data_IF_213932576379
#
_entry.id   IF_213932576379
#
_cell.length_a   1.000
_cell.length_b   1.000
_cell.length_c   1.000
_cell.angle_alpha   90.00
_cell.angle_beta   90.00
_cell.angle_gamma   90.00
#
_symmetry.space_group_name_H-M   'P 1'
#
loop_
_entity.id
_entity.type
_entity.pdbx_description
1 polymer ?
#
# COMPACT_ATOMS: atom_id res chain seq x y z
N UNK A 1 -4.72 27.88 -13.59
CA UNK A 1 -3.45 27.50 -12.72
C UNK A 1 -2.47 26.52 -13.21
N UNK A 2 -1.80 26.85 -14.68
CA UNK A 2 -0.67 26.28 -14.83
C UNK A 2 0.33 25.28 -13.61
N UNK A 3 -0.43 23.90 -13.96
CA UNK A 3 0.13 23.11 -13.10
C UNK A 3 1.48 22.91 -13.74
N UNK A 4 2.42 22.83 -12.67
CA UNK A 4 3.89 23.14 -13.25
C UNK A 4 4.47 22.04 -12.92
N UNK A 5 5.04 20.74 -13.69
CA UNK A 5 5.05 19.63 -13.69
C UNK A 5 6.79 19.74 -13.43
N UNK A 6 7.19 18.70 -12.24
CA UNK A 6 8.21 18.56 -11.28
C UNK A 6 8.93 17.32 -11.69
N UNK A 7 9.96 17.33 -11.88
CA UNK A 7 11.03 16.12 -12.21
C UNK A 7 11.06 15.23 -10.56
N UNK A 8 11.38 14.18 -10.62
CA UNK A 8 11.74 13.05 -9.14
C UNK A 8 12.67 13.88 -8.59
N UNK A 9 13.61 14.56 -8.45
CA UNK A 9 14.51 15.04 -8.02
C UNK A 9 14.14 16.20 -7.10
N UNK A 10 13.21 17.14 -7.97
CA UNK A 10 12.75 18.69 -7.67
C UNK A 10 11.91 18.01 -6.38
N UNK A 11 10.79 16.84 -6.97
CA UNK A 11 9.75 16.55 -5.70
C UNK A 11 10.69 16.26 -4.27
N UNK A 12 11.34 14.92 -4.15
CA UNK A 12 12.55 14.70 -3.14
C UNK A 12 13.32 15.68 -2.79
N UNK A 13 13.28 16.54 -2.91
CA UNK A 13 14.02 17.79 -2.64
C UNK A 13 13.23 18.83 -1.87
N UNK A 14 12.01 18.96 -2.46
CA UNK A 14 11.09 19.93 -2.19
C UNK A 14 10.84 18.99 -0.57
N UNK A 15 10.55 17.41 -0.77
CA UNK A 15 9.96 16.50 0.61
C UNK A 15 11.05 16.54 1.87
N UNK A 16 12.41 16.54 1.48
CA UNK A 16 13.41 16.58 2.10
C UNK A 16 13.62 18.50 2.72
N UNK A 17 12.98 19.27 2.11
CA UNK A 17 13.14 20.50 3.14
C UNK A 17 12.04 20.38 3.46
N UNK A 18 10.47 19.93 3.50
CA UNK A 18 9.38 19.99 4.46
C UNK A 18 10.30 19.38 5.40
N UNK A 19 10.74 18.08 5.37
CA UNK A 19 11.21 17.22 6.42
C UNK A 19 12.26 17.91 7.25
N UNK A 20 12.93 18.58 6.90
CA UNK A 20 13.99 19.36 7.52
C UNK A 20 13.23 20.70 8.24
N UNK A 21 12.43 21.08 7.78
CA UNK A 21 11.51 22.26 8.87
C UNK A 21 10.71 21.51 9.60
N UNK A 22 10.09 20.77 9.49
CA UNK A 22 9.09 19.65 9.79
C UNK A 22 9.96 19.44 11.34
N UNK A 23 11.39 19.02 11.34
CA UNK A 23 12.22 18.72 12.43
C UNK A 23 12.57 19.81 13.17
N UNK A 24 12.96 20.77 12.78
CA UNK A 24 13.38 22.05 13.44
C UNK A 24 11.85 22.62 14.24
N UNK A 25 10.68 22.37 13.44
CA UNK A 25 9.33 22.45 14.37
C UNK A 25 9.41 21.43 15.10
N UNK A 26 9.30 20.40 15.38
CA UNK A 26 9.00 19.68 16.26
C UNK A 26 9.63 19.47 17.48
N UNK A 27 10.77 19.91 17.39
CA UNK A 27 11.80 20.85 18.76
C UNK A 27 10.98 21.67 19.19
N UNK A 28 10.35 22.58 19.38
CA UNK A 28 9.40 24.31 19.93
C UNK A 28 8.33 23.57 20.09
N UNK A 29 7.65 22.38 19.36
CA UNK A 29 6.49 22.10 20.32
C UNK A 29 5.42 22.86 19.82
N UNK A 30 4.97 23.18 18.73
CA UNK A 30 4.30 24.44 18.32
C UNK A 30 2.96 23.09 17.55
N UNK A 31 1.21 24.10 17.75
CA UNK A 31 0.28 23.74 16.88
C UNK A 31 0.72 23.44 15.67
N UNK A 32 1.23 24.33 15.42
CA UNK A 32 2.19 24.47 13.75
C UNK A 32 2.36 23.54 12.98
N UNK A 33 3.15 22.56 14.16
CA UNK A 33 4.37 21.64 13.71
C UNK A 33 3.32 20.55 13.30
N UNK A 34 1.86 19.86 13.81
CA UNK A 34 1.03 18.80 13.48
C UNK A 34 0.36 19.36 12.28
N UNK A 35 -0.05 20.14 11.72
CA UNK A 35 -0.60 20.83 10.85
C UNK A 35 0.58 20.61 9.28
N UNK A 36 1.79 20.81 9.54
CA UNK A 36 3.43 20.23 8.83
C UNK A 36 3.70 18.96 8.75
N UNK A 37 3.03 18.41 9.75
CA UNK A 37 3.39 16.41 9.94
C UNK A 37 2.62 15.93 9.37
N UNK A 38 1.07 16.16 9.44
CA UNK A 38 0.46 15.41 9.13
C UNK A 38 0.37 15.49 7.14
N UNK A 39 0.49 17.06 6.60
CA UNK A 39 0.61 17.38 5.58
C UNK A 39 2.02 16.31 4.89
N UNK A 40 3.17 16.38 5.47
CA UNK A 40 4.40 15.91 5.26
C UNK A 40 4.15 14.17 5.13
N UNK A 41 3.36 13.48 5.97
CA UNK A 41 2.78 12.15 6.06
C UNK A 41 2.19 11.64 4.39
N UNK A 42 0.97 12.98 4.66
CA UNK A 42 0.01 12.84 3.53
C UNK A 42 0.72 12.78 2.20
N UNK A 43 1.64 13.83 1.80
CA UNK A 43 3.25 13.83 0.51
C UNK A 43 3.56 12.47 0.59
N UNK A 44 4.04 12.00 1.32
CA UNK A 44 4.72 10.50 1.36
C UNK A 44 4.19 9.17 0.88
N UNK A 45 2.81 9.68 1.67
CA UNK A 45 2.48 8.51 1.13
C UNK A 45 1.35 8.71 -0.20
N UNK A 46 1.35 9.84 -0.84
CA UNK A 46 1.05 10.16 -2.23
C UNK A 46 2.38 9.52 -3.31
N UNK A 47 2.85 10.53 -2.75
CA UNK A 47 4.44 9.95 -3.61
C UNK A 47 4.95 8.27 -3.65
N UNK A 48 4.47 7.90 -2.88
CA UNK A 48 4.83 6.07 -2.30
C UNK A 48 3.73 5.60 -3.43
N UNK A 49 2.41 6.33 -3.62
CA UNK A 49 1.50 5.44 -4.29
C UNK A 49 1.94 6.05 -6.03
N UNK A 50 2.50 6.88 -6.47
CA UNK A 50 2.50 7.03 -7.67
C UNK A 50 3.42 6.26 -8.15
N UNK A 51 4.85 6.65 -7.29
CA UNK A 51 6.50 5.55 -7.93
C UNK A 51 6.38 4.33 -7.53
N UNK A 52 5.52 3.18 -6.72
CA UNK A 52 5.35 2.06 -6.82
C UNK A 52 4.40 2.16 -8.48
N UNK A 53 3.59 2.21 -8.81
CA UNK A 53 3.33 2.23 -9.80
C UNK A 53 4.17 2.10 -11.20
N UNK A 54 5.45 2.97 -10.85
CA UNK A 54 6.39 2.39 -12.02
C UNK A 54 7.70 1.66 -11.53
N UNK A 55 7.62 0.51 -10.62
CA UNK A 55 8.29 0.25 -10.14
C UNK A 55 9.44 0.86 -9.23
N UNK A 56 9.18 2.16 -8.94
CA UNK A 56 10.31 3.06 -8.45
C UNK A 56 10.80 2.31 -6.47
N UNK A 57 11.06 1.50 -6.55
CA UNK A 57 10.89 1.16 -5.37
C UNK A 57 12.08 1.66 -4.01
N UNK A 58 13.28 2.12 -4.48
CA UNK A 58 14.06 2.50 -3.98
C UNK A 58 13.57 4.18 -3.13
N UNK A 59 13.34 4.54 -4.17
CA UNK A 59 12.75 6.58 -3.51
C UNK A 59 11.79 6.10 -2.71
N UNK A 60 10.75 5.09 -2.92
CA UNK A 60 9.30 5.05 -2.28
C UNK A 60 9.68 4.27 -0.95
N UNK A 61 10.61 3.42 -0.39
CA UNK A 61 11.07 3.10 0.74
C UNK A 61 12.03 4.57 1.79
N UNK A 62 12.60 5.09 0.64
CA UNK A 62 13.06 6.36 1.56
C UNK A 62 12.31 7.20 1.79
N UNK A 63 11.27 7.21 0.78
CA UNK A 63 9.99 8.38 1.77
C UNK A 63 9.29 7.72 2.86
N UNK A 64 9.20 6.57 2.12
CA UNK A 64 8.36 6.01 3.77
C UNK A 64 8.58 5.70 5.10
N UNK A 65 10.44 5.48 5.05
CA UNK A 65 11.16 5.02 5.93
C UNK A 65 11.49 6.60 6.84
N UNK A 66 11.14 7.38 6.03
CA UNK A 66 11.25 8.67 6.83
C UNK A 66 10.08 9.71 7.46
N UNK A 67 9.03 9.13 6.77
CA UNK A 67 7.51 8.92 6.94
C UNK A 67 7.23 8.58 8.60
N UNK A 68 7.97 7.69 8.67
CA UNK A 68 7.67 6.36 9.66
C UNK A 68 8.16 6.90 11.23
N UNK A 69 9.90 7.17 10.12
CA UNK A 69 10.56 7.91 12.09
C UNK A 69 10.34 9.61 12.54
N UNK A 70 9.45 9.63 11.37
CA UNK A 70 8.46 10.95 12.01
C UNK A 70 7.44 11.22 12.72
N UNK A 71 6.69 9.73 12.06
CA UNK A 71 5.38 9.54 12.34
C UNK A 71 6.29 8.86 14.29
N UNK A 72 7.03 8.09 14.50
CA UNK A 72 7.20 7.35 15.76
C UNK A 72 7.61 8.27 16.55
N UNK A 73 8.19 9.58 16.58
CA UNK A 73 8.68 10.75 16.83
C UNK A 73 7.53 11.59 17.43
N UNK A 74 6.69 11.30 16.24
CA UNK A 74 5.32 12.19 16.91
C UNK A 74 3.96 10.74 17.55
N UNK A 75 4.14 9.90 17.67
CA UNK A 75 3.24 9.04 18.30
C UNK A 75 3.73 8.75 19.67
N UNK A 76 4.87 8.78 19.90
CA UNK A 76 5.25 9.06 21.01
C UNK A 76 5.18 10.19 22.48
N UNK A 77 4.82 10.81 21.72
CA UNK A 77 5.19 12.48 22.12
C UNK A 77 3.32 12.46 23.14
N UNK A 78 3.48 12.68 24.12
CA UNK A 78 2.10 12.79 25.30
C UNK A 78 1.08 13.72 24.71
N UNK A 79 1.93 15.10 24.41
CA UNK A 79 1.12 16.13 24.07
C UNK A 79 0.05 15.90 22.66
N UNK A 80 0.55 14.97 22.01
CA UNK A 80 0.00 14.75 20.80
C UNK A 80 -1.53 13.42 20.83
N UNK A 81 -2.65 14.15 21.45
CA UNK A 81 -3.61 13.47 21.58
C UNK A 81 -4.75 12.42 20.38
N UNK A 82 -4.10 12.76 18.95
CA UNK A 82 -4.52 12.43 18.04
C UNK A 82 -3.33 11.11 17.22
N UNK A 83 -3.74 10.37 17.68
CA UNK A 83 -2.84 8.95 17.77
C UNK A 83 -3.47 8.03 16.25
N UNK A 84 -4.85 8.00 16.03
CA UNK A 84 -5.33 7.21 15.52
C UNK A 84 -5.84 7.97 14.10
N UNK A 85 -5.09 8.26 12.73
CA UNK A 85 -5.73 9.15 11.85
C UNK A 85 -5.52 8.70 10.55
N UNK A 86 -6.50 9.27 9.73
CA UNK A 86 -6.06 8.09 8.14
C UNK A 86 -4.59 8.23 7.44
N UNK A 87 -4.07 9.42 7.79
CA UNK A 87 -2.77 9.59 7.03
C UNK A 87 -1.96 8.43 7.59
N UNK A 88 -1.80 8.15 9.16
CA UNK A 88 -1.00 7.36 9.75
C UNK A 88 -1.41 6.18 9.57
N UNK A 89 -2.84 5.67 9.10
CA UNK A 89 -3.40 4.03 8.78
C UNK A 89 -2.40 4.12 7.49
N UNK A 90 -2.93 5.11 6.78
CA UNK A 90 -2.23 4.96 5.08
C UNK A 90 -0.78 4.51 5.36
N UNK A 91 0.12 5.16 5.88
CA UNK A 91 1.39 4.62 5.97
C UNK A 91 1.95 3.72 6.02
N UNK A 92 1.25 3.22 7.05
CA UNK A 92 1.41 1.72 7.49
C UNK A 92 1.26 0.60 6.66
N UNK A 93 -0.22 0.78 5.96
CA UNK A 93 -0.78 0.29 4.63
C UNK A 93 0.03 -0.06 3.25
N UNK A 94 1.24 1.42 3.17
CA UNK A 94 1.56 1.51 2.46
C UNK A 94 2.66 0.72 2.20
N UNK A 95 3.54 0.96 3.78
CA UNK A 95 4.68 -0.10 4.01
C UNK A 95 4.75 -1.69 4.27
N UNK A 96 3.12 -2.23 4.47
CA UNK A 96 2.38 -3.42 4.38
C UNK A 96 2.70 -3.98 2.94
N UNK A 97 2.25 -2.44 2.06
CA UNK A 97 2.20 -3.31 0.66
C UNK A 97 3.28 -3.17 0.24
N UNK A 98 4.93 -2.11 0.25
CA UNK A 98 5.76 -2.41 -0.08
C UNK A 98 6.66 -3.71 0.33
N UNK A 99 6.32 -3.89 1.38
CA UNK A 99 7.18 -5.33 2.10
C UNK A 99 6.57 -6.20 1.48
N UNK A 100 5.21 -6.54 1.01
CA UNK A 100 5.03 -7.38 0.35
C UNK A 100 4.97 -7.95 -1.59
N UNK A 101 5.38 -6.22 -1.68
CA UNK A 101 6.08 -6.27 -2.75
C UNK A 101 7.92 -7.30 -3.47
N UNK A 102 8.61 -6.39 -1.94
CA UNK A 102 9.81 -7.12 -2.02
C UNK A 102 10.24 -8.57 -1.52
N UNK A 103 8.62 -9.18 -1.37
CA UNK A 103 8.50 -10.53 -1.07
C UNK A 103 8.97 -10.80 0.77
N UNK A 104 8.63 -10.05 1.70
CA UNK A 104 9.06 -10.04 2.92
C UNK A 104 7.40 -10.05 3.58
N UNK A 105 6.20 -11.02 3.35
CA UNK A 105 5.29 -10.92 3.56
C UNK A 105 4.80 -11.10 5.30
N UNK A 106 6.04 -11.65 5.87
CA UNK A 106 6.24 -11.52 7.52
C UNK A 106 6.16 -10.23 8.31
N UNK A 107 6.99 -9.45 7.59
CA UNK A 107 6.79 -7.88 8.02
C UNK A 107 5.60 -7.09 7.63
N UNK A 108 5.12 -7.68 6.19
CA UNK A 108 4.31 -6.77 5.53
C UNK A 108 2.92 -7.08 6.69
N UNK A 109 2.82 -8.36 7.03
CA UNK A 109 1.71 -8.58 8.24
C UNK A 109 1.36 -7.74 9.13
N UNK A 110 2.77 -7.80 9.79
CA UNK A 110 2.93 -6.81 11.01
C UNK A 110 2.43 -5.24 10.92
N UNK A 111 3.17 -4.78 9.90
CA UNK A 111 2.67 -3.59 9.24
C UNK A 111 1.20 -3.31 8.99
N UNK A 112 0.63 -4.59 7.72
CA UNK A 112 -0.43 -4.41 8.20
C UNK A 112 -1.69 -4.75 9.59
N UNK A 113 -1.01 -5.08 10.18
CA UNK A 113 -1.59 -5.41 11.99
C UNK A 113 -1.77 -4.23 12.92
N UNK A 114 -0.81 -3.31 12.88
CA UNK A 114 -0.39 -2.13 12.98
C UNK A 114 -1.48 -1.13 12.50
N UNK A 115 -2.02 -1.18 11.18
CA UNK A 115 -2.84 -0.74 10.76
C UNK A 115 -4.63 -0.96 10.57
N UNK A 116 -3.97 -1.72 11.36
CA UNK A 116 -5.59 -2.82 11.48
C UNK A 116 -6.60 -2.58 12.90
N UNK A 117 -4.95 -2.22 13.86
CA UNK A 117 -5.00 -1.80 15.14
C UNK A 117 -5.29 -0.14 15.35
N UNK A 118 -5.01 0.65 14.43
CA UNK A 118 -5.29 1.96 13.98
C UNK A 118 -6.84 2.04 13.62
N UNK A 119 -6.94 1.38 12.75
CA UNK A 119 -8.16 1.69 12.07
C UNK A 119 -9.13 1.45 13.90
N UNK A 120 -9.19 0.45 13.88
CA UNK A 120 -10.85 -0.07 15.54
C UNK A 120 -9.85 0.98 15.84
N UNK A 121 -8.98 1.66 16.97
CA UNK A 121 -8.97 2.52 17.71
C UNK A 121 -9.30 4.04 17.00
N UNK A 122 -9.84 4.18 16.27
CA UNK A 122 -10.04 5.87 15.54
C UNK A 122 -11.45 5.89 16.38
N UNK A 123 -11.58 7.29 16.66
CA UNK A 123 -12.73 7.51 16.84
C UNK A 123 -13.61 7.88 15.35
N UNK A 124 -13.07 8.05 14.55
CA UNK A 124 -13.57 8.45 13.20
C UNK A 124 -13.33 7.15 12.85
N UNK A 125 -13.27 5.69 13.14
CA UNK A 125 -13.59 4.38 12.20
C UNK A 125 -14.74 4.59 11.55
N UNK A 126 -16.09 5.26 11.51
CA UNK A 126 -17.20 5.08 11.14
C UNK A 126 -17.34 6.14 10.08
N UNK A 127 -16.40 7.10 9.97
CA UNK A 127 -16.22 7.95 8.86
C UNK A 127 -15.77 7.07 7.06
N UNK A 128 -16.17 7.69 5.82
CA UNK A 128 -16.19 7.13 4.66
C UNK A 128 -15.14 6.94 4.80
N UNK A 129 -14.18 7.81 4.77
CA UNK A 129 -12.85 7.67 4.42
C UNK A 129 -11.89 6.38 5.49
N UNK A 130 -12.54 6.72 6.82
CA UNK A 130 -11.42 5.11 7.10
C UNK A 130 -11.84 3.83 6.65
N UNK A 131 -13.50 3.55 6.34
CA UNK A 131 -14.02 2.38 5.74
C UNK A 131 -13.33 2.07 4.53
N UNK A 132 -13.14 3.30 3.39
CA UNK A 132 -12.41 2.77 2.42
C UNK A 132 -10.70 2.56 3.11
N UNK A 133 -10.07 3.47 4.03
CA UNK A 133 -8.91 2.37 4.19
C UNK A 133 -8.68 1.09 4.84
N UNK A 134 -10.43 0.76 5.33
CA UNK A 134 -10.21 -0.60 5.88
C UNK A 134 -10.44 -1.58 4.86
N UNK A 135 -11.46 -0.99 3.44
CA UNK A 135 -10.93 -1.82 2.60
C UNK A 135 -9.88 -2.20 1.12
N UNK A 136 -8.86 -1.15 2.03
CA UNK A 136 -7.63 -1.02 1.13
C UNK A 136 -6.82 -1.84 2.07
N UNK A 137 -7.07 -1.43 3.22
CA UNK A 137 -6.00 -2.87 4.43
C UNK A 137 -6.51 -4.12 3.87
N UNK A 138 -7.68 -4.24 4.02
CA UNK A 138 -8.54 -5.99 4.14
C UNK A 138 -7.76 -6.33 2.48
N UNK A 139 -8.00 -5.74 1.38
CA UNK A 139 -7.34 -6.63 0.29
C UNK A 139 -5.87 -6.69 0.15
N UNK A 140 -5.17 -5.53 0.74
CA UNK A 140 -3.32 -5.66 0.72
C UNK A 140 -3.35 -6.86 1.89
N UNK A 141 -4.00 -7.25 2.96
CA UNK A 141 -3.73 -8.34 3.60
C UNK A 141 -3.90 -9.48 3.01
N UNK A 142 -5.08 -9.50 2.50
CA UNK A 142 -5.39 -10.55 1.87
C UNK A 142 -4.91 -11.24 0.65
N UNK A 143 -3.89 -9.88 -0.09
CA UNK A 143 -3.04 -10.31 -0.79
C UNK A 143 -1.48 -10.86 -0.63
N UNK A 144 -1.18 -10.10 0.51
CA UNK A 144 -0.16 -10.27 1.37
C UNK A 144 0.15 -12.02 1.87
N UNK A 145 -1.03 -11.90 2.42
CA UNK A 145 -1.16 -13.40 3.23
C UNK A 145 -1.44 -14.17 1.88
N UNK A 146 -1.94 -13.92 1.14
CA UNK A 146 -1.72 -15.43 -0.36
C UNK A 146 -0.81 -15.31 -0.70
N UNK A 147 0.27 -14.16 -0.97
CA UNK A 147 1.67 -14.91 -1.20
C UNK A 147 2.33 -15.17 -0.15
N UNK A 148 2.05 -15.16 1.29
CA UNK A 148 2.71 -16.28 2.44
C UNK A 148 1.89 -17.50 2.47
N UNK A 149 1.28 -17.91 1.34
CA UNK A 149 0.50 -18.90 1.57
C UNK A 149 -0.37 -19.30 2.87
N UNK A 150 -0.39 -18.41 3.06
CA UNK A 150 -1.67 -18.14 4.04
C UNK A 150 -3.04 -18.22 4.15
N UNK A 151 -3.32 -19.46 3.45
CA UNK A 151 -4.93 -19.31 2.85
C UNK A 151 -6.07 -19.23 3.77
N UNK A 152 -6.40 -19.53 4.67
CA UNK A 152 -7.11 -19.48 6.06
C UNK A 152 -7.27 -17.67 6.23
N UNK A 153 -6.09 -17.07 6.23
CA UNK A 153 -6.26 -15.78 6.67
C UNK A 153 -7.15 -14.70 5.55
N UNK A 154 -6.57 -15.31 3.79
CA UNK A 154 -7.01 -15.06 2.91
C UNK A 154 -8.55 -14.19 2.66
N UNK A 155 -8.86 -15.22 3.14
CA UNK A 155 -10.71 -15.56 3.28
C UNK A 155 -11.17 -14.67 4.36
N UNK A 156 -10.61 -14.77 5.39
CA UNK A 156 -11.15 -13.61 6.38
C UNK A 156 -10.89 -12.40 6.14
N UNK A 157 -9.93 -11.68 5.42
CA UNK A 157 -9.97 -10.60 4.47
C UNK A 157 -10.38 -10.37 3.80
N UNK A 158 -10.79 -10.99 3.10
CA UNK A 158 -11.60 -10.80 1.75
C UNK A 158 -13.56 -10.70 2.00
N UNK A 159 -13.77 -11.36 2.94
CA UNK A 159 -14.72 -11.37 3.76
C UNK A 159 -15.05 -9.68 4.60
N UNK A 160 -13.89 -9.23 5.16
CA UNK A 160 -14.04 -7.71 5.50
C UNK A 160 -14.02 -7.00 4.36
N UNK A 161 -13.32 -7.32 3.12
CA UNK A 161 -13.68 -5.96 2.35
C UNK A 161 -14.75 -6.06 1.36
N UNK A 162 -15.58 -7.56 1.47
CA UNK A 162 -17.03 -7.71 0.58
C UNK A 162 -18.00 -6.88 1.55
N UNK A 163 -18.09 -6.93 2.92
CA UNK A 163 -18.70 -6.09 3.76
C UNK A 163 -18.78 -4.67 3.27
N UNK A 164 -17.26 -4.19 2.92
CA UNK A 164 -17.14 -2.58 2.94
C UNK A 164 -17.10 -2.65 1.46
N UNK A 165 -17.45 -3.53 0.48
CA UNK A 165 -17.28 -2.97 -1.05
C UNK A 165 -18.74 -2.82 -1.05
N UNK A 166 -19.48 -4.37 -0.27
CA UNK A 166 -21.29 -4.08 -0.47
C UNK A 166 -21.66 -2.77 -0.10
N UNK A 167 -21.36 -2.17 1.03
CA UNK A 167 -22.29 -0.86 1.22
C UNK A 167 -21.75 -0.01 0.11
N UNK A 168 -20.25 0.33 -0.65
CA UNK A 168 -20.35 1.05 -1.84
C UNK A 168 -21.11 0.93 -2.70
N UNK A 169 -21.25 -0.74 -3.60
CA UNK A 169 -22.35 -0.96 -4.67
C UNK A 169 -23.70 -0.94 -4.56
N UNK A 170 -24.29 -0.76 -2.97
CA UNK A 170 -25.44 -0.67 -3.01
C UNK A 170 -26.03 0.78 -2.78
N UNK A 171 -24.92 1.86 -2.60
CA UNK A 171 -24.98 3.23 -2.78
C UNK A 171 -25.04 3.85 -1.08
N UNK A 172 -24.95 2.71 -0.28
CA UNK A 172 -24.67 3.11 1.46
C UNK A 172 -24.09 4.41 2.05
N UNK A 173 -22.91 4.19 0.99
CA UNK A 173 -22.05 5.04 1.52
C UNK A 173 -21.57 5.88 0.44
N UNK A 174 -20.88 7.16 0.32
CA UNK A 174 -19.86 7.20 -0.52
C UNK A 174 -18.48 7.03 -0.48
N UNK A 175 -17.80 6.41 -1.63
CA UNK A 175 -16.57 6.05 -1.62
C UNK A 175 -15.76 6.87 -2.45
N UNK A 176 -14.16 6.85 -2.13
CA UNK A 176 -13.41 7.52 -3.34
C UNK A 176 -12.86 6.31 -4.39
N UNK A 177 -13.26 5.05 -3.96
CA UNK A 177 -12.85 4.46 -5.20
C UNK A 177 -13.92 4.21 -6.29
N UNK A 178 -13.47 4.97 -7.86
CA UNK A 178 -14.54 4.80 -8.78
C UNK A 178 -15.33 3.69 -8.71
N UNK A 179 -16.38 3.41 -9.99
CA UNK A 179 -17.12 2.81 -10.06
C UNK A 179 -16.24 1.61 -11.05
N UNK A 180 -15.47 2.41 -12.35
CA UNK A 180 -14.64 1.36 -12.43
C UNK A 180 -13.69 0.57 -11.68
N UNK A 181 -12.86 1.32 -10.37
CA UNK A 181 -12.24 0.58 -9.47
C UNK A 181 -12.95 -0.44 -8.68
N UNK A 182 -14.23 -0.48 -8.31
CA UNK A 182 -15.14 -1.27 -7.70
C UNK A 182 -14.82 -2.68 -9.02
N UNK A 183 -15.31 -2.27 -10.16
CA UNK A 183 -15.39 -3.09 -10.84
C UNK A 183 -13.77 -4.08 -10.72
N UNK A 184 -12.91 -3.47 -11.40
CA UNK A 184 -11.66 -4.47 -10.95
C UNK A 184 -11.39 -4.71 -9.54
N UNK A 185 -11.57 -4.36 -8.79
CA UNK A 185 -11.53 -5.25 -7.40
C UNK A 185 -12.11 -6.04 -7.37
N UNK A 186 -13.59 -6.52 -7.78
CA UNK A 186 -14.59 -7.28 -7.90
C UNK A 186 -13.69 -8.77 -8.64
N UNK A 187 -13.14 -8.35 -9.99
CA UNK A 187 -12.51 -9.26 -10.89
C UNK A 187 -11.33 -9.50 -10.06
N UNK A 188 -10.34 -8.95 -9.64
CA UNK A 188 -9.14 -9.28 -8.61
C UNK A 188 -9.77 -10.25 -7.47
N UNK A 189 -10.50 -9.75 -6.51
CA UNK A 189 -11.26 -11.03 -5.40
C UNK A 189 -11.55 -11.87 -5.72
N UNK A 190 -12.29 -12.12 -7.60
CA UNK A 190 -13.14 -13.24 -7.98
C UNK A 190 -11.71 -14.07 -8.01
N UNK A 191 -10.91 -14.03 -8.80
CA UNK A 191 -9.61 -14.32 -9.08
C UNK A 191 -8.97 -14.79 -7.78
N UNK A 192 -8.64 -14.20 -6.84
CA UNK A 192 -7.87 -14.50 -5.80
C UNK A 192 -9.03 -15.59 -5.02
N UNK A 193 -10.32 -15.51 -4.97
CA UNK A 193 -11.05 -17.10 -4.42
C UNK A 193 -11.28 -17.87 -5.32
N UNK A 194 -10.89 -17.72 -6.77
CA UNK A 194 -11.23 -18.81 -7.62
C UNK A 194 -9.93 -19.88 -7.31
N UNK A 195 -9.07 -19.43 -7.28
CA UNK A 195 -7.79 -19.77 -6.97
C UNK A 195 -7.58 -20.49 -5.61
N UNK A 196 -7.61 -20.07 -4.73
CA UNK A 196 -8.09 -20.11 -3.34
C UNK A 196 -8.72 -21.69 -3.42
N UNK A 197 -10.28 -21.45 -3.91
CA UNK A 197 -10.96 -22.74 -3.47
C UNK A 197 -10.29 -23.61 -4.54
N UNK A 198 -10.07 -23.48 -5.81
CA UNK A 198 -8.94 -24.78 -6.18
C UNK A 198 -7.67 -25.38 -5.59
N UNK A 199 -7.06 -24.51 -5.07
CA UNK A 199 -6.43 -25.12 -3.68
C UNK A 199 -6.65 -26.05 -2.66
N UNK A 200 -7.46 -25.22 -2.29
CA UNK A 200 -8.54 -26.33 -1.65
C UNK A 200 -9.25 -27.71 -1.52
N UNK A 201 -9.55 -27.53 -3.36
CA UNK A 201 -10.34 -28.90 -3.75
C UNK A 201 -9.17 -29.80 -4.56
N UNK A 202 -8.22 -29.48 -5.40
CA UNK A 202 -7.22 -29.82 -6.31
C UNK A 202 -7.75 -29.82 -7.23
N UNK A 203 -9.22 -29.24 -7.46
CA UNK A 203 -10.04 -29.29 -8.95
C UNK A 203 -9.91 -27.35 -9.12
N UNK A 204 -9.95 -28.01 -10.60
CA UNK A 204 -10.15 -26.37 -11.23
C UNK A 204 -11.35 -25.58 -10.69
N UNK A 205 -12.11 -24.31 -10.67
CA UNK A 205 -12.70 -23.86 -10.18
C UNK A 205 -12.67 -22.98 -11.01
N UNK A 206 -13.76 -22.48 -12.22
CA UNK A 206 -13.92 -21.31 -13.45
C UNK A 206 -15.67 -20.72 -13.04
N UNK A 207 -16.21 -21.38 -12.51
CA UNK A 207 -18.04 -21.01 -12.53
C UNK A 207 -17.99 -19.32 -12.04
N UNK A 208 -17.38 -18.53 -10.98
CA UNK A 208 -17.46 -17.46 -10.66
C UNK A 208 -16.50 -16.67 -11.60
N UNK A 209 -15.88 -17.11 -12.03
CA UNK A 209 -14.95 -16.00 -12.97
C UNK A 209 -15.66 -15.74 -13.70
N UNK A 210 -16.08 -17.12 -14.91
CA UNK A 210 -16.52 -16.70 -15.90
C UNK A 210 -17.46 -16.28 -15.83
N UNK A 211 -18.58 -16.35 -14.66
CA UNK A 211 -19.96 -15.20 -14.36
C UNK A 211 -19.14 -13.51 -14.19
N UNK A 212 -18.51 -13.54 -13.60
CA UNK A 212 -17.61 -12.38 -13.72
C UNK A 212 -16.88 -11.90 -14.78
N UNK A 213 -16.59 -12.18 -15.98
CA UNK A 213 -16.37 -11.69 -17.12
C UNK A 213 -17.36 -11.71 -17.79
N UNK A 214 -18.28 -12.38 -17.84
CA UNK A 214 -19.99 -12.37 -18.46
C UNK A 214 -20.04 -10.57 -17.93
N UNK A 215 -20.39 -10.45 -16.77
CA UNK A 215 -21.04 -9.76 -16.22
C UNK A 215 -20.00 -7.94 -15.91
N UNK A 216 -18.76 -7.80 -16.16
CA UNK A 216 -17.74 -6.95 -16.25
C UNK A 216 -17.43 -6.76 -17.73
N UNK A 217 -17.74 -7.01 -18.80
CA UNK A 217 -17.36 -6.96 -20.25
C UNK A 217 -17.85 -6.18 -20.77
N UNK A 218 -18.93 -5.54 -20.27
CA UNK A 218 -19.75 -4.28 -20.54
C UNK A 218 -18.92 -3.17 -20.04
N UNK A 219 -17.88 -3.29 -19.31
CA UNK A 219 -17.20 -1.69 -18.51
C UNK A 219 -15.94 -1.57 -18.62
N UNK A 220 -15.49 -2.75 -19.60
CA UNK A 220 -14.14 -2.67 -20.28
C UNK A 220 -12.89 -2.63 -19.08
N UNK A 221 -13.39 -3.05 -18.51
CA UNK A 221 -12.03 -3.15 -16.71
C UNK A 221 -10.52 -4.15 -16.86
N UNK A 222 -9.34 -3.32 -16.39
CA UNK A 222 -8.28 -4.28 -17.08
C UNK A 222 -7.84 -5.49 -16.39
N UNK A 223 -9.11 -5.27 -15.53
CA UNK A 223 -8.57 -6.95 -14.14
C UNK A 223 -9.56 -7.79 -14.88
N UNK A 224 -10.37 -7.58 -15.99
CA UNK A 224 -10.94 -8.61 -17.31
C UNK A 224 -9.94 -9.78 -17.56
N UNK A 225 -9.30 -9.19 -18.11
CA UNK A 225 -7.81 -10.16 -18.97
C UNK A 225 -7.47 -10.98 -17.93
N UNK A 226 -6.90 -10.90 -17.16
CA UNK A 226 -6.35 -11.45 -15.50
C UNK A 226 -7.39 -12.87 -15.72
N UNK A 227 -9.23 -12.52 -15.33
CA UNK A 227 -9.96 -13.59 -15.66
C UNK A 227 -9.78 -14.03 -16.59
N UNK A 228 -10.24 -13.70 -17.70
CA UNK A 228 -9.78 -14.33 -19.00
C UNK A 228 -8.95 -15.47 -19.27
N UNK A 229 -7.45 -14.84 -19.21
CA UNK A 229 -6.37 -15.58 -19.21
C UNK A 229 -6.58 -17.02 -17.89
N UNK A 230 -7.00 -16.61 -16.58
CA UNK A 230 -7.29 -17.82 -15.96
C UNK A 230 -8.36 -19.19 -16.83
N UNK A 231 -9.55 -18.35 -17.35
CA UNK A 231 -10.48 -18.95 -17.59
C UNK A 231 -9.95 -19.75 -18.70
N UNK A 232 -8.92 -19.40 -19.58
CA UNK A 232 -8.27 -20.28 -21.05
C UNK A 232 -7.46 -21.35 -20.14
N UNK A 233 -6.72 -21.08 -19.17
CA UNK A 233 -5.90 -22.28 -18.55
C UNK A 233 -6.45 -22.74 -17.26
N UNK A 234 -7.38 -22.97 -17.24
CA UNK A 234 -7.24 -22.99 -15.32
C UNK A 234 -6.87 -24.25 -14.62
N UNK A 235 -5.70 -23.54 -14.19
CA UNK A 235 -4.81 -24.38 -13.39
C UNK A 235 -4.34 -23.64 -12.21
N UNK A 236 -4.28 -24.55 -10.95
CA UNK A 236 -3.89 -23.89 -9.81
C UNK A 236 -2.24 -22.91 -10.08
N UNK A 237 -1.53 -23.30 -10.44
CA UNK A 237 -0.56 -22.83 -11.10
C UNK A 237 -0.46 -21.20 -11.99
N UNK A 238 -1.47 -21.79 -12.73
CA UNK A 238 -1.60 -20.08 -13.56
C UNK A 238 -2.12 -19.18 -12.51
N UNK A 239 -3.32 -20.14 -11.75
CA UNK A 239 -4.19 -18.65 -10.78
C UNK A 239 -2.90 -18.07 -9.94
N UNK A 240 -2.52 -18.98 -9.78
CA UNK A 240 -0.82 -18.61 -8.48
C UNK A 240 0.10 -17.93 -9.42
N UNK A 241 0.01 -17.94 -10.55
CA UNK A 241 0.96 -16.85 -11.07
C UNK A 241 0.65 -15.20 -11.55
N UNK A 242 -0.60 -15.29 -11.87
CA UNK A 242 -2.07 -14.70 -12.30
C UNK A 242 -1.77 -13.32 -11.33
N UNK A 243 -2.06 -14.48 -9.99
CA UNK A 243 -2.22 -13.45 -8.76
C UNK A 243 -0.99 -12.37 -8.48
N UNK A 244 0.38 -13.45 -8.58
CA UNK A 244 1.83 -12.84 -8.45
C UNK A 244 2.52 -11.88 -9.35
N UNK A 245 1.70 -11.41 -10.21
CA UNK A 245 1.90 -10.70 -11.86
C UNK A 245 2.31 -9.80 -11.46
N UNK A 246 3.09 -8.75 -12.31
CA UNK A 246 3.00 -7.34 -12.04
C UNK A 246 1.41 -6.81 -12.99
N UNK A 247 0.76 -7.48 -13.53
CA UNK A 247 -0.34 -6.79 -14.01
C UNK A 247 -1.27 -6.52 -12.73
N UNK A 248 -1.96 -7.67 -12.21
CA UNK A 248 -2.18 -7.85 -10.75
C UNK A 248 -2.12 -6.64 -9.89
N UNK A 249 -0.52 -6.92 -9.62
CA UNK A 249 -0.11 -5.97 -8.53
C UNK A 249 -0.30 -4.54 -8.95
N UNK A 250 -0.40 -3.83 -9.93
CA UNK A 250 -0.85 -2.62 -10.47
C UNK A 250 -1.93 -2.62 -10.42
N UNK A 251 -2.73 -2.84 -11.41
CA UNK A 251 -4.65 -3.26 -11.19
C UNK A 251 -4.87 -3.19 -9.85
N UNK A 252 -4.42 -3.62 -8.50
CA UNK A 252 -4.57 -3.91 -7.71
C UNK A 252 -4.19 -2.57 -6.84
N UNK A 253 -2.72 -2.14 -6.86
CA UNK A 253 -2.61 -0.60 -6.99
C UNK A 253 -3.14 0.50 -7.24
N UNK A 254 -3.68 0.44 -8.27
CA UNK A 254 -4.04 1.82 -8.80
C UNK A 254 -6.01 1.52 -8.24
N UNK A 255 -6.47 0.69 -8.12
CA UNK A 255 -7.99 0.52 -7.52
C UNK A 255 -7.89 0.92 -5.99
N UNK A 256 -6.94 0.36 -4.95
CA UNK A 256 -6.98 0.45 -3.79
C UNK A 256 -6.42 1.71 -3.46
N UNK A 257 -5.41 2.23 -3.72
CA UNK A 257 -4.55 2.88 -2.76
C UNK A 257 -4.17 4.33 -3.70
N UNK A 258 -4.51 4.75 -5.28
CA UNK A 258 -4.73 6.07 -5.94
C UNK A 258 -5.71 6.87 -5.63
N UNK A 259 -7.09 6.49 -4.70
CA UNK A 259 -8.18 7.09 -3.86
C UNK A 259 -7.24 8.14 -2.74
N UNK A 260 -6.56 7.18 -2.54
CA UNK A 260 -5.77 8.47 -1.48
C UNK A 260 -4.97 10.02 -1.76
N UNK A 261 -4.28 9.25 -3.13
CA UNK A 261 -3.45 10.39 -3.36
C UNK A 261 -4.23 11.97 -3.19
N UNK A 262 -3.52 12.82 -2.71
CA UNK A 262 -3.69 14.06 -2.01
C UNK A 262 -3.86 15.23 -3.06
N UNK A 263 -4.82 16.12 -3.24
CA UNK A 263 -4.98 17.65 -4.19
C UNK A 263 -3.51 17.93 -4.32
N UNK A 264 -2.76 18.19 -2.78
CA UNK A 264 -1.37 18.98 -2.82
C UNK A 264 -0.29 18.13 -3.48
N UNK A 265 -0.33 16.56 -4.15
CA UNK A 265 0.55 15.75 -4.60
C UNK A 265 1.28 16.98 -6.09
N UNK A 266 2.27 16.99 -6.24
CA UNK A 266 3.19 17.16 -6.87
C UNK A 266 3.04 16.69 -8.41
N UNK A 267 2.76 17.00 -9.36
CA UNK A 267 2.50 16.28 -10.51
C UNK A 267 4.23 16.11 -10.80
N UNK A 268 3.95 14.81 -11.68
CA UNK A 268 5.86 14.67 -11.95
C UNK A 268 5.62 14.12 -13.46
N UNK A 269 6.58 14.53 -14.19
CA UNK A 269 6.55 14.48 -15.58
C UNK A 269 6.93 12.67 -16.03
N UNK A 270 5.84 12.69 -17.06
CA UNK A 270 5.72 11.15 -17.12
C UNK A 270 6.59 10.62 -17.91
N UNK A 271 7.87 11.23 -18.39
CA UNK A 271 9.61 10.94 -19.32
C UNK A 271 9.94 10.50 -17.80
N UNK A 272 9.97 11.05 -16.75
CA UNK A 272 10.98 10.95 -15.71
C UNK A 272 10.57 9.72 -15.02
N UNK A 273 9.38 9.45 -14.80
CA UNK A 273 9.03 8.33 -14.13
C UNK A 273 9.10 6.88 -15.10
N UNK A 274 8.98 7.12 -16.08
CA UNK A 274 9.47 5.88 -17.04
C UNK A 274 11.15 5.96 -17.56
N UNK A 275 11.58 6.81 -17.07
CA UNK A 275 13.02 6.77 -17.43
C UNK A 275 13.64 6.35 -15.95
N UNK A 276 12.87 6.31 -14.67
CA UNK A 276 13.14 5.96 -13.42
C UNK A 276 12.94 4.98 -12.87
N UNK A 277 11.76 4.12 -14.27
CA UNK A 277 11.14 2.64 -14.23
C UNK A 277 12.66 2.45 -14.91
N UNK A 278 13.07 2.22 -15.54
CA UNK A 278 13.73 1.91 -16.66
C UNK A 278 14.91 1.82 -16.10
N UNK A 279 15.54 2.39 -15.51
CA UNK A 279 16.89 2.64 -14.46
C UNK A 279 16.75 1.46 -13.55
N UNK A 280 15.35 1.11 -12.96
CA UNK A 280 14.58 0.29 -11.55
C UNK A 280 14.95 -0.78 -11.88
N UNK A 281 14.27 -1.22 -13.43
CA UNK A 281 14.49 -2.40 -13.98
C UNK A 281 15.58 -3.36 -13.73
N UNK A 282 16.75 -2.82 -13.58
CA UNK A 282 18.09 -3.03 -13.91
C UNK A 282 18.28 -3.40 -12.41
N UNK A 283 17.89 -2.94 -11.24
CA UNK A 283 17.58 -3.14 -10.01
C UNK A 283 16.89 -3.92 -9.22
N UNK A 284 16.75 -4.95 -8.95
CA UNK A 284 15.77 -5.79 -8.00
C UNK A 284 16.40 -5.04 -6.58
N UNK A 285 14.79 -4.78 -5.92
CA UNK A 285 14.65 -4.10 -4.78
C UNK A 285 14.56 -5.43 -3.91
N UNK A 286 15.60 -5.98 -2.98
CA UNK A 286 15.22 -7.08 -2.10
C UNK A 286 15.46 -6.39 -0.38
N UNK A 287 15.39 -7.54 0.36
CA UNK A 287 15.66 -7.65 1.86
C UNK A 287 16.84 -6.58 1.82
N UNK A 288 17.40 -7.63 1.05
CA UNK A 288 19.25 -7.95 1.63
C UNK A 288 19.62 -6.06 0.73
N UNK A 289 19.27 -4.83 -0.36
CA UNK A 289 19.08 -3.91 -0.35
C UNK A 289 18.87 -2.82 0.47
N UNK A 290 17.67 -3.29 1.14
CA UNK A 290 17.25 -2.55 2.16
C UNK A 290 17.69 -2.43 2.78
N UNK A 291 17.74 -3.58 4.00
CA UNK A 291 19.18 -3.31 5.03
C UNK A 291 20.54 -2.80 4.85
N UNK A 292 20.87 -3.03 3.42
CA UNK A 292 22.04 -1.91 3.37
C UNK A 292 21.81 -0.72 3.10
N UNK A 293 20.54 -0.21 2.49
CA UNK A 293 20.09 1.17 3.07
C UNK A 293 20.54 1.89 3.90
N UNK A 294 20.17 0.89 5.16
CA UNK A 294 20.00 1.18 6.54
C UNK A 294 21.35 1.07 6.92
N UNK A 295 22.49 1.05 6.30
CA UNK A 295 23.81 0.16 6.96
C UNK A 295 23.84 -0.83 7.89
N UNK A 296 23.10 -1.93 7.52
CA UNK A 296 22.77 -3.38 8.35
C UNK A 296 23.58 -4.19 8.18
N UNK A 297 24.52 -5.04 8.31
CA UNK A 297 24.58 -6.41 7.63
C UNK A 297 23.69 -7.17 7.21
N UNK A 298 23.94 -7.76 6.22
CA UNK A 298 23.06 -9.24 5.83
C UNK A 298 22.69 -9.69 7.17
N UNK A 299 23.74 -10.30 7.83
CA UNK A 299 23.74 -11.37 8.93
C UNK A 299 22.75 -11.03 10.33
N UNK A 300 22.73 -9.38 9.99
CA UNK A 300 21.79 -9.10 11.38
C UNK A 300 20.30 -9.26 10.40
N UNK A 301 20.10 -9.53 9.34
CA UNK A 301 18.47 -9.46 8.86
C UNK A 301 18.45 -10.77 8.58
N UNK A 302 19.05 -11.78 7.91
CA UNK A 302 18.62 -13.23 8.44
C UNK A 302 18.19 -13.44 9.75
N UNK A 303 18.64 -12.94 10.65
CA UNK A 303 18.18 -12.64 12.67
C UNK A 303 16.92 -12.06 12.91
N UNK A 304 16.79 -11.42 12.33
CA UNK A 304 15.76 -10.32 12.33
C UNK A 304 14.59 -10.17 11.09
N UNK A 305 13.25 -10.17 11.81
CA UNK A 305 12.56 -9.99 10.39
C UNK A 305 12.58 -8.31 9.97
N UNK A 306 12.46 -7.81 8.77
CA UNK A 306 12.32 -6.35 8.31
C UNK A 306 11.76 -5.54 9.55
N UNK A 307 10.34 -5.91 9.27
CA UNK A 307 9.66 -4.71 10.17
C UNK A 307 10.20 -4.69 12.05
N UNK A 308 10.91 -5.50 12.44
CA UNK A 308 11.96 -5.77 13.66
C UNK A 308 12.91 -4.30 13.59
N UNK A 309 13.82 -4.67 12.56
CA UNK A 309 14.62 -3.76 12.34
C UNK A 309 14.50 -2.51 11.66
N UNK A 310 13.43 -2.02 11.00
CA UNK A 310 12.99 -0.63 10.60
C UNK A 310 12.62 -0.21 11.61
N UNK A 311 11.50 -0.57 12.78
CA UNK A 311 11.32 -0.05 13.94
C UNK A 311 12.36 0.32 14.98
N UNK A 312 13.11 -0.22 15.05
CA UNK A 312 14.55 -0.41 16.20
C UNK A 312 14.71 0.53 15.37
N UNK A 313 15.35 0.91 14.40
CA UNK A 313 16.05 2.04 13.80
C UNK A 313 15.35 3.29 13.69
N UNK A 314 13.95 3.20 13.13
CA UNK A 314 13.31 4.32 13.47
C UNK A 314 12.89 5.10 14.38
N UNK A 315 12.96 4.34 15.83
CA UNK A 315 12.57 4.16 17.00
C UNK A 315 13.91 5.16 17.68
N UNK A 316 15.31 4.46 17.52
CA UNK A 316 16.80 5.18 17.56
C UNK A 316 16.78 6.80 17.05
N UNK A 317 16.44 6.56 15.57
CA UNK A 317 16.60 8.08 15.14
C UNK A 317 15.64 8.78 15.29
N UNK A 318 14.22 8.69 15.87
CA UNK A 318 13.03 9.61 16.18
C UNK A 318 13.60 9.79 17.80
N UNK A 319 14.19 9.19 18.56
CA UNK A 319 15.29 9.87 20.10
C UNK A 319 16.66 10.59 19.51
N UNK A 320 17.39 9.81 18.73
CA UNK A 320 18.55 11.08 18.40
C UNK A 320 18.93 12.12 17.55
N UNK A 321 17.56 12.49 17.17
CA UNK A 321 17.56 13.67 16.50
C UNK A 321 16.84 14.95 18.20
N UNK A 322 18.62 14.99 18.88
CA UNK A 322 18.82 16.30 19.67
C UNK A 322 19.24 17.04 18.73
#
# INVERSE_FOLDING_TARGET
MIKRDFTIQQVLQQTGTMEKALVEKLQTLSHKALGLYKRFINRCNSLFIIFSQFDILSASFSLLHKALTIDLKTFFDPNIMEKAWKGRVLLYINIGYLMTNIGDSASSMKFLYDAESLIMESKNSNTNIMKDLLLSHSIIAAFSAFKARRFESVEKYIEIASLEFNTIIRGERLSKVTKNGCCNLYCLVTLMLEVLKSQNTGLASTTNSRFATKKMRKYGVSALDLLDNYNENPTVENGIALVNSSEFKNILSATVLFPFIVKSTPVIQLCDLKQAQEQSQNFKLTKMFLAQSLGKSYKSVERRDFYSILMTESIQNAYNIN
#
